data_IF_090801653508
#
_entry.id   IF_090801653508
#
_cell.length_a   1.000
_cell.length_b   1.000
_cell.length_c   1.000
_cell.angle_alpha   90.00
_cell.angle_beta   90.00
_cell.angle_gamma   90.00
#
_symmetry.space_group_name_H-M   'P 1'
#
loop_
_entity.id
_entity.type
_entity.pdbx_description
1 polymer ?
#
# COMPACT_ATOMS: atom_id res chain seq x y z
N UNK A 1 -5.97 7.92 -2.08
CA UNK A 1 -7.56 7.67 -2.00
C UNK A 1 -7.55 6.61 -3.20
N UNK A 2 -7.38 7.04 -4.58
CA UNK A 2 -8.36 6.34 -5.59
C UNK A 2 -7.65 5.15 -5.66
N UNK A 3 -6.32 4.63 -5.60
CA UNK A 3 -5.69 3.50 -5.84
C UNK A 3 -6.30 2.61 -4.58
N UNK A 4 -6.28 3.42 -3.13
CA UNK A 4 -6.53 2.61 -2.06
C UNK A 4 -7.85 2.02 -1.88
N UNK A 5 -9.29 2.82 -2.45
CA UNK A 5 -10.43 2.05 -2.29
C UNK A 5 -10.89 1.17 -3.45
N UNK A 6 -9.58 1.36 -4.57
CA UNK A 6 -9.82 0.26 -5.72
C UNK A 6 -9.57 -1.16 -5.30
N UNK A 7 -8.10 -1.01 -4.42
CA UNK A 7 -7.29 -2.38 -3.79
C UNK A 7 -8.55 -2.72 -2.64
N UNK A 8 -8.98 -1.91 -1.61
CA UNK A 8 -9.72 -2.66 -0.45
C UNK A 8 -11.46 -2.95 -1.16
N UNK A 9 -11.97 -1.89 -2.05
CA UNK A 9 -13.40 -2.57 -2.65
C UNK A 9 -13.23 -3.25 -3.84
N UNK A 10 -12.31 -2.85 -4.73
CA UNK A 10 -12.77 -3.42 -6.07
C UNK A 10 -12.66 -5.24 -6.56
N UNK A 11 -12.13 -5.81 -5.42
CA UNK A 11 -12.17 -7.55 -5.73
C UNK A 11 -11.14 -7.41 -4.88
N UNK A 12 -10.58 -9.05 -5.22
CA UNK A 12 -9.60 -10.35 -4.41
C UNK A 12 -8.38 -9.58 -4.87
N UNK A 13 -8.05 -9.29 -5.80
CA UNK A 13 -6.43 -8.99 -6.11
C UNK A 13 -6.31 -7.37 -6.40
N UNK A 14 -5.38 -7.14 -6.66
CA UNK A 14 -4.45 -5.77 -6.75
C UNK A 14 -3.66 -5.90 -7.82
N UNK A 15 -3.62 -4.95 -9.24
CA UNK A 15 -2.57 -4.57 -10.24
C UNK A 15 -2.23 -3.24 -10.26
N UNK A 16 -0.87 -2.96 -10.26
CA UNK A 16 -0.50 -2.20 -10.88
C UNK A 16 0.19 -1.92 -11.83
N UNK A 17 0.35 -0.90 -12.73
CA UNK A 17 0.95 -0.95 -13.87
C UNK A 17 2.44 0.33 -13.95
N UNK A 18 3.97 -0.15 -14.00
CA UNK A 18 4.99 0.16 -13.91
C UNK A 18 5.18 1.85 -14.03
N UNK A 19 5.33 2.12 -12.96
CA UNK A 19 5.18 3.60 -12.53
C UNK A 19 3.99 4.42 -12.19
N UNK A 20 3.14 3.75 -11.87
CA UNK A 20 1.73 4.58 -11.69
C UNK A 20 1.58 4.51 -10.12
N UNK A 21 2.23 3.80 -9.50
CA UNK A 21 2.77 3.55 -8.12
C UNK A 21 3.30 5.07 -7.18
N UNK A 22 3.93 6.08 -7.76
CA UNK A 22 4.63 6.86 -8.09
C UNK A 22 3.43 7.89 -8.68
N UNK A 23 2.61 7.95 -9.79
CA UNK A 23 1.68 9.00 -9.86
C UNK A 23 3.46 9.15 -11.38
N UNK A 24 3.53 8.70 -12.06
CA UNK A 24 4.83 8.66 -13.13
C UNK A 24 3.83 9.81 -14.14
N UNK A 25 4.51 10.68 -14.30
CA UNK A 25 3.96 11.86 -15.32
C UNK A 25 3.61 11.04 -16.59
N UNK A 26 3.12 12.43 -17.59
CA UNK A 26 3.21 12.02 -18.95
C UNK A 26 1.97 11.09 -19.30
N UNK A 27 2.48 10.25 -20.39
CA UNK A 27 1.69 9.30 -21.04
C UNK A 27 2.57 8.39 -21.84
N UNK A 28 2.42 7.03 -22.21
CA UNK A 28 3.02 6.27 -22.55
C UNK A 28 2.70 6.25 -24.30
N UNK A 29 3.99 6.77 -25.08
CA UNK A 29 3.64 6.64 -26.60
C UNK A 29 4.99 5.29 -26.86
N UNK A 30 4.64 4.82 -27.93
CA UNK A 30 5.58 3.91 -28.89
C UNK A 30 5.68 4.67 -30.09
N UNK A 31 7.37 4.90 -30.30
CA UNK A 31 7.78 5.58 -31.87
C UNK A 31 7.01 4.49 -32.99
N UNK A 32 5.97 5.31 -33.69
CA UNK A 32 5.36 5.62 -34.59
C UNK A 32 5.39 6.73 -35.89
N UNK A 33 4.56 6.06 -36.88
CA UNK A 33 4.87 7.62 -37.98
C UNK A 33 4.26 9.19 -36.90
N UNK A 34 3.18 8.84 -36.74
CA UNK A 34 2.53 9.88 -35.92
C UNK A 34 3.08 10.43 -35.05
N UNK A 35 4.50 10.25 -34.33
CA UNK A 35 5.11 10.89 -33.13
C UNK A 35 6.30 10.80 -33.68
N UNK A 36 6.96 10.50 -35.22
CA UNK A 36 8.05 10.52 -35.75
C UNK A 36 8.93 9.84 -35.20
N UNK A 37 8.45 8.44 -34.90
CA UNK A 37 9.23 7.32 -34.02
C UNK A 37 10.24 7.60 -33.17
N UNK A 38 9.59 9.06 -32.05
CA UNK A 38 9.92 9.44 -31.16
C UNK A 38 9.77 8.12 -29.62
N UNK A 39 11.32 8.03 -29.20
CA UNK A 39 11.57 7.26 -28.32
C UNK A 39 10.82 8.14 -26.55
N UNK A 40 10.95 9.20 -26.52
CA UNK A 40 10.79 10.08 -25.52
C UNK A 40 9.84 9.66 -24.43
N UNK A 41 8.29 9.25 -24.96
CA UNK A 41 7.03 8.67 -23.83
C UNK A 41 7.34 6.73 -23.61
N UNK A 42 8.60 6.50 -24.41
CA UNK A 42 8.75 4.84 -24.07
C UNK A 42 9.78 4.70 -23.31
N UNK A 43 9.82 5.44 -22.15
CA UNK A 43 10.23 5.05 -21.22
C UNK A 43 9.88 5.15 -19.44
N UNK A 44 10.71 4.81 -18.33
CA UNK A 44 10.05 5.18 -16.89
C UNK A 44 11.25 6.10 -16.22
N UNK A 45 10.81 7.05 -15.77
CA UNK A 45 11.26 8.23 -15.11
C UNK A 45 12.04 8.04 -13.71
N UNK A 46 12.53 6.69 -13.45
CA UNK A 46 12.90 6.34 -12.34
C UNK A 46 13.50 7.41 -11.17
N UNK A 47 14.88 8.69 -12.06
CA UNK A 47 14.96 9.64 -11.57
C UNK A 47 14.34 10.82 -10.74
N UNK A 48 12.31 10.42 -10.81
CA UNK A 48 11.45 11.12 -10.09
C UNK A 48 11.36 10.73 -9.03
N UNK A 49 11.25 9.07 -8.72
CA UNK A 49 10.77 8.62 -7.34
C UNK A 49 11.97 9.04 -6.34
N UNK A 50 13.50 8.91 -6.88
CA UNK A 50 14.49 8.85 -6.03
C UNK A 50 15.04 10.21 -5.62
N UNK A 51 14.49 11.67 -6.21
CA UNK A 51 15.00 12.55 -6.27
C UNK A 51 14.24 13.12 -4.61
N UNK A 52 14.86 13.49 -4.09
CA UNK A 52 14.28 13.93 -2.80
C UNK A 52 13.42 15.29 -2.42
N UNK A 53 14.04 16.17 -3.52
CA UNK A 53 13.13 17.40 -3.53
C UNK A 53 11.98 17.32 -4.42
N UNK A 54 11.51 16.20 -4.76
CA UNK A 54 10.30 15.90 -5.37
C UNK A 54 9.23 15.44 -4.41
N UNK A 55 8.14 15.68 -4.92
CA UNK A 55 6.77 14.91 -4.06
C UNK A 55 6.80 13.23 -4.86
N UNK A 56 6.71 12.99 -5.53
CA UNK A 56 6.84 11.39 -5.97
C UNK A 56 7.10 10.64 -5.32
N UNK A 57 7.44 10.83 -4.31
CA UNK A 57 8.40 9.80 -3.42
C UNK A 57 7.14 9.58 -1.83
N UNK A 58 6.52 10.92 -1.86
CA UNK A 58 5.49 11.05 -0.81
C UNK A 58 4.36 9.54 -1.23
N UNK A 59 3.63 9.11 -2.85
CA UNK A 59 3.01 8.60 -3.46
C UNK A 59 3.73 7.36 -3.73
N UNK A 60 4.65 7.12 -3.77
CA UNK A 60 5.31 5.77 -3.66
C UNK A 60 5.33 5.00 -2.51
N UNK A 61 5.44 5.86 -1.04
CA UNK A 61 5.99 5.04 0.67
C UNK A 61 4.58 4.92 0.76
N UNK A 62 3.33 5.75 -0.05
CA UNK A 62 1.99 5.14 0.57
C UNK A 62 1.83 4.03 -0.19
N UNK A 63 2.09 3.95 -1.59
CA UNK A 63 1.47 2.51 -2.17
C UNK A 63 1.91 1.24 -1.67
N UNK A 64 3.84 1.77 -1.29
CA UNK A 64 4.30 0.67 -0.31
C UNK A 64 3.68 0.68 1.17
N UNK A 65 3.24 1.16 1.36
CA UNK A 65 2.33 1.40 2.66
C UNK A 65 0.64 0.66 2.48
N UNK A 66 -0.25 0.50 1.36
CA UNK A 66 -1.11 0.30 1.15
C UNK A 66 -0.36 -1.40 0.92
N UNK A 67 0.50 -1.77 0.23
CA UNK A 67 0.63 -3.01 0.11
C UNK A 67 1.13 -3.74 1.26
N UNK A 68 1.77 -3.63 2.53
CA UNK A 68 2.42 -3.81 3.46
C UNK A 68 0.70 -3.97 4.20
N UNK A 69 0.18 -3.33 4.27
CA UNK A 69 -1.24 -3.56 5.21
C UNK A 69 -1.81 -4.53 4.42
N UNK A 70 -2.30 -4.50 3.25
CA UNK A 70 -3.12 -5.53 2.89
C UNK A 70 -1.91 -7.29 3.25
N UNK A 71 -0.34 -7.25 2.97
CA UNK A 71 0.69 -8.47 3.18
C UNK A 71 -0.12 -8.98 4.94
N UNK A 72 -0.22 -7.97 5.72
CA UNK A 72 -0.45 -8.15 7.28
C UNK A 72 -2.01 -8.11 7.66
N UNK A 73 -2.82 -8.06 6.87
CA UNK A 73 -4.23 -7.75 7.30
C UNK A 73 -4.63 -8.90 6.58
N UNK A 74 -4.33 -9.17 5.26
CA UNK A 74 -4.82 -10.08 4.19
C UNK A 74 -6.16 -9.52 3.64
N UNK A 75 -6.94 -8.60 3.69
CA UNK A 75 -8.33 -8.03 3.17
C UNK A 75 -8.42 -8.29 2.25
N UNK A 76 -7.66 -8.17 0.97
CA UNK A 76 -8.00 -8.91 -0.55
C UNK A 76 -8.46 -10.21 -0.24
N UNK A 77 -7.93 -10.89 0.42
CA UNK A 77 -7.83 -12.92 0.60
C UNK A 77 -9.92 -12.97 1.32
N UNK A 78 -10.09 -11.79 2.16
CA UNK A 78 -11.19 -11.97 2.77
C UNK A 78 -12.40 -12.15 1.93
N UNK A 79 -13.33 -12.70 2.46
CA UNK A 79 -15.09 -12.34 2.03
C UNK A 79 -15.80 -11.55 2.98
N UNK A 80 -15.21 -10.99 4.16
CA UNK A 80 -16.04 -9.96 4.82
C UNK A 80 -16.23 -8.84 3.70
N UNK A 81 -16.53 -8.14 3.57
CA UNK A 81 -17.29 -6.83 2.72
C UNK A 81 -18.38 -6.38 2.99
N UNK A 82 -18.28 -4.79 4.07
CA UNK A 82 -19.43 -4.53 4.26
C UNK A 82 -19.41 -2.94 3.96
N UNK A 83 -20.08 -2.31 3.11
CA UNK A 83 -20.28 -0.96 2.84
C UNK A 83 -21.50 -0.19 4.33
N UNK A 84 -20.87 0.13 5.02
CA UNK A 84 -21.98 0.52 6.03
C UNK A 84 -22.70 1.96 5.43
N UNK A 85 -21.17 3.27 5.02
CA UNK A 85 -22.04 4.18 4.81
C UNK A 85 -21.57 4.70 2.97
N UNK A 86 -22.66 5.82 2.69
CA UNK A 86 -22.58 5.90 1.37
C UNK A 86 -22.91 7.53 1.52
N UNK A 87 -22.38 8.40 2.05
CA UNK A 87 -23.08 9.59 2.40
C UNK A 87 -22.58 10.30 1.05
N UNK A 88 -23.69 11.13 -0.03
CA UNK A 88 -23.48 11.62 -0.25
C UNK A 88 -23.20 13.28 -0.34
N UNK A 89 -24.08 13.92 1.03
CA UNK A 89 -23.92 14.77 1.05
C UNK A 89 -22.15 15.93 1.93
N UNK A 90 -21.98 14.44 2.41
CA UNK A 90 -20.79 14.67 3.20
C UNK A 90 -19.60 13.82 2.41
N UNK A 91 -19.96 13.15 0.86
CA UNK A 91 -18.78 12.76 0.28
C UNK A 91 -17.61 11.75 1.28
N UNK A 92 -18.64 11.38 2.40
CA UNK A 92 -17.55 10.28 2.74
C UNK A 92 -18.58 8.88 2.42
N UNK A 93 -17.34 7.65 2.46
CA UNK A 93 -17.61 6.46 2.12
C UNK A 93 -16.82 5.61 3.53
N UNK A 94 -17.96 4.88 4.09
CA UNK A 94 -17.15 4.46 5.28
C UNK A 94 -17.45 2.66 4.81
N UNK A 95 -16.74 1.79 4.93
CA UNK A 95 -16.73 0.60 4.75
C UNK A 95 -15.61 -1.22 5.88
N UNK A 96 -16.29 -1.77 5.36
CA UNK A 96 -15.51 -3.29 6.77
C UNK A 96 -14.90 -3.98 5.32
N UNK A 97 -13.45 -4.25 5.36
CA UNK A 97 -13.31 -5.33 4.73
C UNK A 97 -12.50 -5.81 5.44
N UNK A 98 -12.16 -7.39 5.99
CA UNK A 98 -11.72 -8.47 6.44
C UNK A 98 -11.72 -7.44 8.20
N UNK A 99 -10.66 -7.44 8.78
CA UNK A 99 -11.10 -7.58 9.96
C UNK A 99 -10.60 -5.30 10.09
N UNK A 100 -10.53 -4.63 8.94
CA UNK A 100 -10.07 -3.68 9.06
C UNK A 100 -11.49 -2.68 8.66
N UNK A 101 -11.62 -1.29 9.43
CA UNK A 101 -12.61 -0.64 9.22
C UNK A 101 -12.07 0.72 8.23
N UNK A 102 -12.57 1.31 6.93
CA UNK A 102 -12.16 2.05 5.95
C UNK A 102 -12.97 3.45 6.34
N UNK A 103 -12.37 4.81 6.49
CA UNK A 103 -13.24 5.51 6.03
C UNK A 103 -12.01 6.92 4.78
N UNK A 104 -13.00 6.83 4.47
CA UNK A 104 -12.83 7.73 2.47
C UNK A 104 -13.83 9.40 2.62
N UNK A 105 -12.98 10.23 3.04
CA UNK A 105 -13.55 11.59 2.96
C UNK A 105 -13.08 12.26 1.78
N UNK A 106 -13.70 12.36 0.72
CA UNK A 106 -13.99 13.05 -0.88
C UNK A 106 -14.04 14.54 -0.83
N UNK A 107 -15.05 14.54 0.34
CA UNK A 107 -15.32 16.43 0.32
C UNK A 107 -13.87 17.31 0.23
N UNK A 108 -13.94 18.28 -0.72
CA UNK A 108 -12.57 19.16 -0.89
C UNK A 108 -12.06 19.61 0.26
N UNK A 109 -12.75 20.25 0.81
CA UNK A 109 -12.49 21.12 2.47
C UNK A 109 -13.23 20.90 3.59
N UNK A 110 -14.27 19.83 3.86
CA UNK A 110 -14.81 20.06 5.05
C UNK A 110 -14.02 18.83 5.58
N UNK A 111 -13.40 19.24 7.28
CA UNK A 111 -13.25 18.08 7.53
C UNK A 111 -14.16 18.29 8.95
N UNK A 112 -14.80 16.72 9.29
CA UNK A 112 -15.78 16.07 10.47
C UNK A 112 -14.62 15.89 11.70
N UNK A 113 -14.88 15.99 12.65
CA UNK A 113 -14.50 15.59 13.94
C UNK A 113 -15.69 15.26 14.57
N UNK A 114 -14.98 14.01 15.04
CA UNK A 114 -16.03 13.12 15.68
C UNK A 114 -17.09 12.28 15.19
N UNK A 115 -16.57 12.41 14.07
CA UNK A 115 -17.37 11.26 12.55
C UNK A 115 -17.99 9.92 12.97
N UNK A 116 -19.26 9.59 13.51
CA UNK A 116 -19.40 8.41 13.66
C UNK A 116 -19.88 7.08 12.91
N UNK A 117 -18.47 6.45 12.63
CA UNK A 117 -18.67 4.99 11.95
C UNK A 117 -18.43 3.79 12.61
N UNK A 118 -19.53 2.68 11.63
CA UNK A 118 -19.83 1.59 12.29
C UNK A 118 -18.92 0.52 12.49
N UNK A 119 -18.72 -0.43 13.38
CA UNK A 119 -18.03 -1.28 13.19
C UNK A 119 -18.43 -2.66 13.44
N UNK A 120 -18.03 -4.00 13.60
CA UNK A 120 -18.29 -4.93 13.80
C UNK A 120 -18.26 -5.46 15.16
N UNK A 121 -16.91 -5.99 16.17
CA UNK A 121 -16.91 -5.88 17.03
C UNK A 121 -16.02 -5.01 18.14
N UNK A 122 -17.01 -5.05 19.06
CA UNK A 122 -16.81 -4.15 20.36
C UNK A 122 -14.98 -3.75 20.75
N UNK A 123 -14.72 -3.17 21.23
CA UNK A 123 -13.64 -2.69 21.49
C UNK A 123 -12.99 -1.75 21.54
N UNK A 124 -11.35 -1.58 21.01
CA UNK A 124 -10.20 -0.29 20.76
C UNK A 124 -9.99 -0.34 19.85
N UNK A 125 -9.87 0.85 18.71
CA UNK A 125 -9.48 1.06 17.68
C UNK A 125 -8.25 1.98 17.11
N UNK A 126 -7.49 1.87 16.77
CA UNK A 126 -6.69 2.60 16.13
C UNK A 126 -5.94 2.77 14.85
N UNK A 127 -5.37 3.75 14.43
CA UNK A 127 -4.86 3.81 12.93
C UNK A 127 -4.38 2.68 12.70
N UNK A 128 -4.43 1.39 11.55
CA UNK A 128 -3.50 1.13 10.18
C UNK A 128 -2.76 1.66 9.44
N UNK A 129 -3.43 2.36 8.61
CA UNK A 129 -2.88 3.16 7.65
C UNK A 129 -3.36 4.65 7.32
N UNK A 130 -2.95 5.68 7.57
CA UNK A 130 -3.02 7.33 7.25
C UNK A 130 -3.11 7.99 6.12
N UNK A 131 -3.42 8.06 5.42
CA UNK A 131 -3.06 9.27 3.70
C UNK A 131 -2.35 10.55 4.26
N UNK A 132 -3.18 11.01 5.42
CA UNK A 132 -2.56 12.39 6.04
C UNK A 132 -1.38 11.88 6.62
N UNK A 133 -0.67 11.33 6.81
CA UNK A 133 0.82 11.05 7.68
C UNK A 133 1.74 11.88 6.41
N UNK A 134 2.54 12.66 7.13
CA UNK A 134 3.28 13.78 6.92
C UNK A 134 4.83 12.58 6.09
N UNK A 135 4.99 11.66 5.97
CA UNK A 135 5.74 10.87 4.95
C UNK A 135 5.04 10.19 3.99
N UNK A 136 3.64 10.57 4.10
CA UNK A 136 2.57 10.34 2.44
C UNK A 136 2.13 11.47 2.11
N UNK A 137 3.23 12.51 2.40
CA UNK A 137 2.80 14.48 1.79
C UNK A 137 1.21 14.69 2.35
N UNK A 138 0.96 14.11 3.13
CA UNK A 138 -0.20 15.10 3.78
C UNK A 138 -0.10 15.94 5.07
N UNK A 139 -1.15 16.30 5.55
CA UNK A 139 -0.96 17.34 6.91
C UNK A 139 -0.69 17.03 8.42
N UNK A 140 -0.64 15.59 8.38
CA UNK A 140 -0.68 15.00 9.95
C UNK A 140 -1.53 15.62 10.93
N UNK A 141 -2.45 15.64 10.72
CA UNK A 141 -3.68 15.80 11.43
C UNK A 141 -4.10 14.81 11.96
N UNK A 142 -4.37 13.79 11.84
CA UNK A 142 -4.51 12.16 12.59
C UNK A 142 -3.82 12.07 13.62
N UNK A 143 -4.19 11.83 14.40
CA UNK A 143 -3.60 10.75 15.97
C UNK A 143 -3.44 9.66 15.52
N UNK A 144 -2.08 8.97 15.10
CA UNK A 144 -1.84 7.80 15.02
C UNK A 144 -1.89 6.99 17.05
N UNK A 145 -1.40 6.75 17.64
CA UNK A 145 -1.59 6.85 19.24
C UNK A 145 -3.29 6.96 19.75
N UNK A 146 -4.18 7.25 18.68
CA UNK A 146 -4.97 7.69 19.66
C UNK A 146 -6.39 6.65 19.97
N UNK A 147 -6.45 6.44 20.81
CA UNK A 147 -7.57 5.14 21.18
C UNK A 147 -8.85 5.34 20.76
N UNK A 148 -9.41 4.80 19.80
CA UNK A 148 -10.73 5.21 19.18
C UNK A 148 -11.73 3.66 20.22
N UNK A 149 -12.79 4.17 21.26
CA UNK A 149 -13.26 3.32 21.68
C UNK A 149 -15.14 2.96 21.16
N UNK A 150 -15.27 2.12 20.99
CA UNK A 150 -16.55 1.76 20.55
C UNK A 150 -17.76 2.17 21.51
N UNK A 151 -18.89 2.18 20.59
CA UNK A 151 -20.04 2.36 21.99
C UNK A 151 -21.18 1.35 21.41
N UNK A 152 -22.65 0.31 22.09
CA UNK A 152 -23.06 -0.04 21.76
C UNK A 152 -23.88 0.36 20.57
N UNK A 153 -24.60 -0.17 19.89
CA UNK A 153 -25.52 -0.08 18.96
C UNK A 153 -26.67 -0.45 18.71
N UNK A 154 -27.71 -0.38 19.56
CA UNK A 154 -29.00 -1.53 19.23
C UNK A 154 -28.62 -2.85 20.18
N UNK A 155 -29.43 -3.88 19.50
CA UNK A 155 -29.07 -5.36 19.74
C UNK A 155 -28.84 -6.42 18.67
N UNK A 156 -27.49 -6.66 18.96
CA UNK A 156 -26.97 -7.61 17.72
C UNK A 156 -28.00 -8.27 17.05
N UNK A 157 -28.01 -8.08 15.52
CA UNK A 157 -28.74 -8.91 14.86
C UNK A 157 -30.56 -8.60 14.66
N UNK A 158 -30.38 -7.09 14.83
CA UNK A 158 -31.62 -6.29 15.13
C UNK A 158 -30.74 -5.12 14.10
N UNK A 159 -31.24 -5.40 12.99
CA UNK A 159 -30.59 -4.50 11.75
C UNK A 159 -31.28 -2.81 12.34
N UNK A 160 -32.69 -2.81 12.99
CA UNK A 160 -33.24 -1.27 12.69
C UNK A 160 -32.88 -0.51 14.30
N UNK A 161 -32.50 -1.64 15.24
CA UNK A 161 -31.33 -0.65 16.30
C UNK A 161 -30.13 -0.30 16.12
N UNK A 162 -29.62 -1.07 14.66
CA UNK A 162 -27.72 -0.57 14.73
C UNK A 162 -28.12 0.44 14.06
N UNK A 163 -26.42 1.21 14.58
CA UNK A 163 -25.78 2.17 13.35
C UNK A 163 -25.60 1.94 11.75
N UNK A 164 -26.24 2.26 11.19
CA UNK A 164 -25.72 2.14 10.17
C UNK A 164 -25.55 0.20 9.26
N UNK A 165 -26.58 -0.56 9.90
CA UNK A 165 -26.73 -2.05 9.88
C UNK A 165 -25.75 -2.55 11.08
N UNK A 166 -24.44 -1.77 12.13
CA UNK A 166 -23.48 -2.27 12.47
C UNK A 166 -23.98 -2.48 13.85
N UNK A 167 -23.40 -3.50 14.67
CA UNK A 167 -24.13 -3.54 16.16
C UNK A 167 -23.20 -2.52 17.35
N UNK A 168 -21.76 -2.02 16.65
CA UNK A 168 -21.21 -1.50 17.17
C UNK A 168 -20.52 0.02 16.48
N UNK A 169 -20.08 1.33 17.17
CA UNK A 169 -19.78 2.46 16.68
C UNK A 169 -18.25 3.19 17.46
N UNK A 170 -17.66 3.31 16.43
CA UNK A 170 -16.76 4.71 17.37
C UNK A 170 -16.99 5.89 16.61
N UNK A 171 -16.10 6.48 16.95
CA UNK A 171 -15.57 8.44 16.33
C UNK A 171 -14.20 8.87 15.97
N UNK A 172 -14.38 9.30 14.63
CA UNK A 172 -13.34 9.60 13.91
C UNK A 172 -12.93 11.05 13.50
N UNK A 173 -11.43 11.60 13.36
CA UNK A 173 -10.95 12.66 12.99
C UNK A 173 -11.07 12.25 11.16
N UNK A 174 -11.56 13.18 10.23
CA UNK A 174 -11.41 12.46 9.18
C UNK A 174 -11.51 14.02 8.59
N UNK A 175 -10.45 14.40 7.94
CA UNK A 175 -10.11 15.85 7.01
C UNK A 175 -10.52 15.00 5.59
N UNK A 176 -10.49 16.60 5.13
CA UNK A 176 -10.80 16.32 3.65
C UNK A 176 -9.83 16.02 3.10
N UNK A 177 -10.80 15.11 1.93
CA UNK A 177 -9.61 14.02 1.03
C UNK A 177 -8.46 13.14 1.63
N UNK A 178 -8.90 12.60 2.69
CA UNK A 178 -8.24 11.81 3.09
C UNK A 178 -8.77 10.01 3.29
N UNK A 179 -7.67 9.55 3.58
CA UNK A 179 -8.20 7.82 3.49
C UNK A 179 -7.45 7.47 5.02
N UNK A 180 -8.32 6.86 5.95
CA UNK A 180 -8.02 6.29 7.02
C UNK A 180 -8.55 4.61 7.21
N UNK A 181 -7.67 3.81 7.38
CA UNK A 181 -8.06 2.19 7.52
C UNK A 181 -8.00 2.09 9.26
N UNK A 182 -8.51 1.51 10.06
CA UNK A 182 -8.45 1.14 11.58
C UNK A 182 -8.68 -0.19 11.82
N UNK A 183 -7.33 -0.42 12.70
CA UNK A 183 -7.65 -1.82 13.29
C UNK A 183 -8.39 -1.73 14.81
N UNK A 184 -9.25 -2.99 14.87
CA UNK A 184 -8.95 -3.36 16.66
C UNK A 184 -7.71 -4.41 17.06
N UNK A 185 -7.40 -3.37 18.29
CA UNK A 185 -6.27 -3.75 19.23
C UNK A 185 -6.71 -4.77 19.79
N UNK A 186 -5.64 -5.92 19.98
CA UNK A 186 -6.04 -6.77 20.45
C UNK A 186 -5.76 -6.91 22.12
N UNK A 187 -6.10 -6.54 23.16
CA UNK A 187 -6.20 -5.72 24.56
C UNK A 187 -5.16 -6.64 24.76
N UNK A 188 -5.43 -8.57 25.19
CA UNK A 188 -4.68 -9.33 25.34
C UNK A 188 -3.32 -9.40 24.90
N UNK A 189 -2.83 -9.48 23.69
CA UNK A 189 -1.83 -9.36 22.84
C UNK A 189 -0.95 -8.45 23.37
N UNK A 190 -1.63 -7.44 23.22
CA UNK A 190 -0.84 -6.01 23.86
C UNK A 190 -0.17 -5.98 25.62
N UNK A 191 -1.55 -6.58 26.09
CA UNK A 191 -0.77 -7.06 27.88
C UNK A 191 0.54 -7.88 27.71
N UNK A 192 0.26 -8.80 26.80
CA UNK A 192 1.44 -9.87 26.92
C UNK A 192 3.16 -9.44 26.67
N UNK A 193 2.75 -8.52 25.29
CA UNK A 193 3.50 -7.71 24.55
C UNK A 193 4.49 -6.71 25.98
N UNK A 194 3.43 -5.68 26.42
CA UNK A 194 3.95 -4.84 27.59
C UNK A 194 4.60 -5.76 28.61
N UNK A 195 4.50 -6.92 29.34
CA UNK A 195 4.54 -7.78 29.74
C UNK A 195 6.32 -8.34 29.72
N UNK A 196 6.60 -8.48 28.26
CA UNK A 196 7.50 -9.22 27.62
C UNK A 196 8.46 -7.87 27.28
N UNK A 197 7.82 -6.85 27.02
CA UNK A 197 8.62 -5.62 26.67
C UNK A 197 9.46 -5.14 27.95
N UNK A 198 8.73 -5.22 28.96
CA UNK A 198 8.94 -4.26 30.37
C UNK A 198 10.28 -5.21 31.04
N UNK A 199 10.74 -6.77 30.57
CA UNK A 199 11.51 -7.58 30.52
C UNK A 199 13.15 -7.31 29.95
N UNK A 200 12.50 -7.20 28.62
CA UNK A 200 13.36 -6.35 27.26
C UNK A 200 13.56 -5.20 26.85
N UNK A 201 13.33 -3.90 27.83
CA UNK A 201 13.55 -2.83 27.73
C UNK A 201 13.58 -2.06 25.66
N UNK A 202 12.66 -2.82 25.35
CA UNK A 202 12.23 -1.92 23.88
C UNK A 202 10.85 -1.88 23.48
N UNK A 203 10.19 -1.06 23.65
CA UNK A 203 8.64 -0.31 23.08
C UNK A 203 8.85 0.32 21.67
N UNK A 204 8.53 -0.39 20.65
CA UNK A 204 8.38 0.03 19.44
C UNK A 204 6.91 0.01 19.34
N UNK A 205 6.42 1.20 18.50
CA UNK A 205 5.20 1.33 18.05
C UNK A 205 4.38 0.38 17.44
N UNK A 206 3.17 0.01 17.20
CA UNK A 206 2.41 -1.00 16.14
C UNK A 206 1.97 -0.69 14.81
N UNK A 207 2.56 0.89 14.80
CA UNK A 207 2.14 1.66 13.28
C UNK A 207 3.08 0.64 12.45
N UNK A 208 3.07 0.78 10.91
CA UNK A 208 3.44 0.85 9.55
C UNK A 208 4.67 1.77 9.76
N UNK A 209 5.62 1.38 10.32
CA UNK A 209 6.89 2.07 10.35
C UNK A 209 8.03 2.34 8.96
N UNK A 210 7.23 2.92 8.10
CA UNK A 210 8.37 2.98 7.02
C UNK A 210 9.85 3.73 7.27
N UNK A 211 10.37 3.60 8.26
CA UNK A 211 11.32 4.13 8.66
C UNK A 211 12.95 3.21 8.74
N UNK A 212 13.07 2.06 8.52
CA UNK A 212 14.19 0.92 8.36
C UNK A 212 14.47 0.60 7.32
N UNK A 213 14.09 0.54 6.11
CA UNK A 213 14.69 0.31 4.75
C UNK A 213 15.64 1.08 4.23
N UNK A 214 16.67 0.98 4.57
CA UNK A 214 18.44 1.05 4.88
C UNK A 214 18.36 0.35 2.91
N UNK A 215 18.78 1.09 2.19
CA UNK A 215 18.81 0.90 0.39
C UNK A 215 20.54 -0.15 0.62
N UNK A 216 20.04 -1.39 0.64
CA UNK A 216 21.77 -2.16 0.69
C UNK A 216 22.04 -1.94 -0.39
N UNK A 217 23.08 -1.08 -0.59
CA UNK A 217 23.49 -0.97 -2.01
C UNK A 217 24.57 -1.91 -2.11
N UNK A 218 24.57 -2.79 -3.29
CA UNK A 218 25.49 -3.75 -3.76
C UNK A 218 26.94 -3.27 -3.28
N UNK A 219 27.49 -3.56 -1.75
CA UNK A 219 28.77 -3.59 -1.80
C UNK A 219 29.85 -4.43 -2.86
N UNK A 220 30.38 -4.00 -4.09
CA UNK A 220 31.08 -5.09 -4.84
C UNK A 220 32.51 -5.35 -3.61
N UNK A 221 32.38 -6.49 -3.14
CA UNK A 221 33.96 -6.77 -2.51
C UNK A 221 34.82 -7.49 -3.76
N UNK A 222 35.81 -6.97 -3.93
CA UNK A 222 36.94 -7.28 -4.53
C UNK A 222 37.35 -8.37 -3.42
N UNK A 223 37.55 -9.26 -3.68
CA UNK A 223 37.94 -10.66 -3.09
C UNK A 223 39.46 -11.01 -4.01
N UNK A 224 40.34 -11.17 -3.35
CA UNK A 224 41.70 -11.85 -3.64
C UNK A 224 41.63 -12.87 -4.20
N UNK A 225 42.50 -13.08 -5.01
CA UNK A 225 42.52 -14.29 -6.09
C UNK A 225 43.63 -15.33 -5.64
N UNK A 226 43.24 -16.41 -5.00
CA UNK A 226 44.10 -17.40 -4.85
C UNK A 226 44.32 -19.07 -5.45
N UNK A 227 45.11 -19.56 -6.29
CA UNK A 227 45.38 -20.86 -6.23
C UNK A 227 44.75 -21.25 -7.81
N UNK A 228 45.48 -21.27 -8.99
CA UNK A 228 45.91 -22.70 -9.17
C UNK A 228 45.01 -24.08 -9.60
N UNK A 229 44.70 -23.77 -10.74
CA UNK A 229 44.12 -25.09 -11.71
C UNK A 229 43.62 -24.95 -13.05
N UNK A 230 44.60 -25.75 -13.68
CA UNK A 230 44.20 -25.77 -15.48
C UNK A 230 42.85 -26.52 -15.38
N UNK A 231 41.90 -26.15 -16.47
CA UNK A 231 41.30 -26.46 -17.60
C UNK A 231 40.49 -25.65 -18.60
N UNK A 232 40.68 -26.37 -19.65
CA UNK A 232 40.27 -25.53 -21.10
C UNK A 232 39.06 -25.48 -21.29
N UNK A 233 38.77 -23.88 -21.91
CA UNK A 233 37.61 -23.47 -22.95
C UNK A 233 36.01 -24.55 -23.18
N UNK A 234 35.20 -23.86 -23.13
CA UNK A 234 33.38 -24.54 -23.77
C UNK A 234 32.58 -23.16 -23.42
N UNK A 235 32.16 -22.57 -24.23
CA UNK A 235 31.67 -21.26 -23.98
C UNK A 235 30.08 -21.88 -24.03
N UNK A 236 28.86 -21.42 -23.16
CA UNK A 236 27.87 -22.05 -23.21
C UNK A 236 26.66 -20.95 -23.07
N UNK A 237 26.24 -20.48 -24.62
CA UNK A 237 24.83 -19.70 -24.20
C UNK A 237 23.10 -20.30 -23.56
N UNK A 238 22.98 -20.00 -22.70
CA UNK A 238 21.73 -20.31 -21.53
C UNK A 238 20.38 -19.99 -22.22
N UNK A 239 19.63 -20.42 -23.18
CA UNK A 239 18.37 -20.62 -23.78
C UNK A 239 17.15 -21.32 -23.05
N UNK A 240 16.94 -20.18 -22.08
CA UNK A 240 15.15 -20.82 -21.80
C UNK A 240 14.27 -20.83 -22.67
N UNK A 241 13.30 -21.85 -22.63
CA UNK A 241 11.88 -22.09 -23.50
C UNK A 241 11.37 -22.84 -22.47
N UNK A 242 10.34 -22.18 -23.07
CA UNK A 242 8.89 -22.62 -22.34
C UNK A 242 8.12 -22.84 -23.59
N UNK A 243 7.70 -24.37 -22.99
CA UNK A 243 6.95 -24.83 -24.23
C UNK A 243 5.19 -24.95 -24.09
N UNK A 244 4.08 -24.18 -24.78
CA UNK A 244 3.00 -23.97 -24.22
C UNK A 244 2.65 -25.11 -25.29
N UNK A 245 1.44 -25.86 -25.01
CA UNK A 245 0.58 -27.01 -25.51
C UNK A 245 -0.01 -26.76 -26.52
N UNK A 246 -0.09 -25.58 -28.04
CA UNK A 246 -0.54 -25.34 -28.87
C UNK A 246 0.23 -24.90 -29.75
N UNK A 247 1.13 -25.48 -29.94
CA UNK A 247 2.05 -25.84 -31.33
C UNK A 247 1.80 -24.70 -32.35
N UNK A 248 2.13 -23.91 -31.89
CA UNK A 248 2.49 -22.37 -32.75
C UNK A 248 3.79 -21.27 -31.79
N UNK A 249 4.89 -21.41 -33.09
CA UNK A 249 5.80 -20.64 -32.44
C UNK A 249 6.03 -19.31 -32.05
N UNK A 250 5.84 -19.18 -30.96
CA UNK A 250 5.88 -17.67 -30.11
C UNK A 250 7.34 -16.59 -30.27
N UNK A 251 6.64 -15.34 -30.70
CA UNK A 251 8.14 -14.39 -30.99
C UNK A 251 8.94 -14.80 -29.66
N UNK A 252 10.55 -14.36 -30.59
CA UNK A 252 11.28 -14.48 -29.48
C UNK A 252 11.74 -12.79 -29.19
N UNK A 253 11.84 -12.31 -27.98
CA UNK A 253 11.84 -11.27 -27.56
C UNK A 253 13.50 -11.33 -26.94
N UNK A 254 14.53 -10.38 -27.04
CA UNK A 254 15.57 -10.01 -26.58
C UNK A 254 15.53 -9.13 -26.15
N UNK A 255 16.02 -9.19 -24.60
CA UNK A 255 16.54 -7.68 -24.20
C UNK A 255 18.33 -7.69 -23.97
N UNK A 256 18.45 -6.41 -24.72
CA UNK A 256 19.78 -5.62 -24.81
C UNK A 256 19.72 -5.26 -23.21
N UNK A 257 20.55 -5.55 -22.15
CA UNK A 257 21.15 -4.16 -21.24
C UNK A 257 21.91 -3.17 -21.78
N UNK A 258 21.44 -2.48 -21.98
CA UNK A 258 22.19 -0.77 -22.09
C UNK A 258 23.19 -0.65 -21.46
N UNK A 259 24.64 -0.88 -21.05
CA UNK A 259 25.69 -1.03 -20.64
C UNK A 259 26.84 -1.07 -21.42
N UNK A 260 27.29 0.12 -22.09
CA UNK A 260 28.58 0.38 -22.46
C UNK A 260 27.93 0.44 -24.18
N UNK A 261 27.52 1.53 -24.59
CA UNK A 261 28.17 2.24 -25.80
C UNK A 261 27.69 4.08 -25.55
N UNK A 262 28.27 4.92 -25.12
CA UNK A 262 28.45 6.04 -25.03
C UNK A 262 29.95 6.64 -25.10
N UNK A 263 30.34 7.08 -26.61
CA UNK A 263 31.43 7.81 -26.73
C UNK A 263 31.10 8.64 -28.00
#
# INVERSE_FOLDING_TARGET
>A
MIHFITMALGGDGYLNFMGNEFGHPEWIDFPREGNNWSYDKCRRQWSLVDTDHLRYKYMNAFDQAMNSLDEKFSFLSSSKQIVSDMNEEEKVIVFERGDLVFVFNFHPNKTYDGYKVGCDLPGKYRVALDSDALVFGGHGRVGHDVDHFTSPEGVPGVAETNFNNRPNSFKVLSPPRTCVAYYRVDEKGEELKRRGAAASGKIAPEYIDIDAAQVKRPTTKESEETTDGETIFGGGKGSYSWKDDSGNKGMKFVFRSCDEDCK
#
